data_IF_153801986103
#
_entry.id   IF_153801986103
#
_cell.length_a   1.000
_cell.length_b   1.000
_cell.length_c   1.000
_cell.angle_alpha   90.00
_cell.angle_beta   90.00
_cell.angle_gamma   90.00
#
_symmetry.space_group_name_H-M   'P 1'
#
loop_
_entity.id
_entity.type
_entity.pdbx_description
1 polymer ?
#
# COMPACT_ATOMS: atom_id res chain seq x y z
N UNK A 1 9.25 24.43 -40.80
CA UNK A 1 8.10 24.25 -40.04
C UNK A 1 8.15 23.21 -38.82
N UNK A 2 8.60 23.67 -37.56
CA UNK A 2 9.34 23.50 -36.26
C UNK A 2 7.92 21.89 -36.21
N UNK A 3 8.62 20.37 -36.18
CA UNK A 3 7.73 19.90 -35.71
C UNK A 3 7.85 20.26 -34.05
N UNK A 4 6.42 20.19 -33.93
CA UNK A 4 5.60 20.12 -32.68
C UNK A 4 5.70 18.83 -31.85
N UNK A 5 6.52 18.99 -30.73
CA UNK A 5 6.60 18.04 -29.72
C UNK A 5 5.63 17.49 -29.39
N UNK A 6 5.23 16.29 -29.67
CA UNK A 6 3.82 15.68 -29.29
C UNK A 6 3.89 15.72 -27.45
N UNK A 7 3.02 16.81 -27.46
CA UNK A 7 1.84 17.12 -25.81
C UNK A 7 1.49 15.93 -25.31
N UNK A 8 2.24 14.99 -24.29
CA UNK A 8 1.66 14.09 -23.56
C UNK A 8 1.09 14.56 -22.48
N UNK A 9 -0.37 13.87 -22.45
CA UNK A 9 -1.33 14.10 -20.95
C UNK A 9 -0.72 12.93 -20.30
N UNK A 10 -0.80 13.43 -18.93
CA UNK A 10 -0.57 12.32 -17.43
C UNK A 10 -1.58 12.67 -16.79
N UNK A 11 -2.23 11.02 -16.54
CA UNK A 11 -3.26 11.57 -15.18
C UNK A 11 -2.71 10.38 -13.81
N UNK A 12 -3.24 10.46 -12.91
CA UNK A 12 -3.03 9.41 -11.82
C UNK A 12 -4.01 8.27 -12.27
N UNK A 13 -3.73 7.30 -11.73
CA UNK A 13 -4.36 6.31 -11.96
C UNK A 13 -4.94 5.75 -10.10
N UNK A 14 -4.74 4.21 -10.20
CA UNK A 14 -5.00 4.05 -8.56
C UNK A 14 -3.79 4.57 -7.70
N UNK A 15 -4.18 4.89 -6.48
CA UNK A 15 -3.64 5.06 -5.63
C UNK A 15 -3.60 3.96 -4.15
N UNK A 16 -2.36 3.78 -3.67
CA UNK A 16 -2.51 2.68 -2.60
C UNK A 16 -2.01 3.20 -0.91
N UNK A 17 -2.52 2.61 -0.16
CA UNK A 17 -1.99 3.16 1.35
C UNK A 17 -1.76 1.70 2.15
N UNK A 18 -0.77 1.91 2.87
CA UNK A 18 -0.53 0.46 3.43
C UNK A 18 0.22 1.28 4.86
N UNK A 19 -0.35 0.17 5.96
CA UNK A 19 0.58 0.66 7.30
C UNK A 19 1.69 0.22 6.94
N UNK A 20 2.89 0.69 7.70
CA UNK A 20 4.16 0.24 7.66
C UNK A 20 4.03 -1.19 8.59
N UNK A 21 4.85 -2.48 7.98
CA UNK A 21 5.15 -3.53 8.13
C UNK A 21 5.13 -3.73 10.39
N UNK A 22 5.06 -4.44 10.84
CA UNK A 22 5.42 -4.23 12.29
C UNK A 22 6.44 -4.19 12.87
N UNK A 23 7.55 -4.52 12.12
CA UNK A 23 8.75 -4.31 11.70
C UNK A 23 9.48 -3.13 11.53
N UNK A 24 8.74 -2.11 11.09
CA UNK A 24 8.78 -0.93 10.16
C UNK A 24 9.01 -0.74 8.59
N UNK A 25 9.34 -2.52 8.05
CA UNK A 25 9.64 -2.23 7.05
C UNK A 25 8.18 -1.64 5.79
N UNK A 26 9.18 -1.31 4.69
CA UNK A 26 7.93 -1.14 3.73
C UNK A 26 7.20 -2.55 3.18
N UNK A 27 5.73 -2.81 3.49
CA UNK A 27 5.24 -3.85 2.68
C UNK A 27 5.04 -3.91 1.30
N UNK A 28 5.89 -5.54 0.61
CA UNK A 28 5.54 -5.67 -0.65
C UNK A 28 4.92 -7.00 -0.70
N UNK A 29 4.97 -7.38 -1.67
CA UNK A 29 4.51 -9.23 -2.02
C UNK A 29 5.87 -10.20 -1.64
N UNK A 30 7.01 -9.70 -1.79
CA UNK A 30 8.36 -10.57 -1.87
C UNK A 30 9.74 -9.36 -1.58
N UNK A 31 10.81 -10.09 -1.21
CA UNK A 31 11.65 -9.74 -1.54
C UNK A 31 11.93 -8.77 -2.36
N UNK A 32 12.54 -7.82 -3.13
CA UNK A 32 12.72 -6.88 -4.55
C UNK A 32 14.03 -6.37 -4.64
N UNK A 33 14.58 -6.06 -5.76
CA UNK A 33 15.66 -5.61 -6.05
C UNK A 33 15.00 -4.41 -7.28
N UNK A 34 15.99 -2.93 -6.93
CA UNK A 34 16.30 -2.01 -8.27
C UNK A 34 17.66 -1.91 -8.52
N UNK A 35 17.96 -1.12 -9.50
CA UNK A 35 19.55 -0.52 -9.89
C UNK A 35 19.37 0.98 -9.01
N UNK A 36 20.51 1.24 -8.99
CA UNK A 36 20.80 2.35 -8.53
C UNK A 36 21.32 3.44 -10.04
N UNK A 37 21.68 4.42 -9.66
CA UNK A 37 21.75 5.57 -11.04
C UNK A 37 22.75 4.90 -11.77
N UNK A 38 23.72 4.47 -10.89
CA UNK A 38 25.29 3.72 -11.10
C UNK A 38 25.13 2.29 -11.78
N UNK A 39 24.04 1.71 -12.16
CA UNK A 39 23.21 0.20 -12.28
C UNK A 39 23.55 -0.81 -11.40
N UNK A 40 24.37 -0.56 -10.02
CA UNK A 40 24.66 -1.68 -9.06
C UNK A 40 22.98 -1.50 -8.59
N UNK A 41 22.79 -3.14 -8.34
CA UNK A 41 21.64 -4.07 -7.35
C UNK A 41 21.58 -3.48 -6.54
N UNK A 42 20.22 -2.87 -6.15
CA UNK A 42 20.10 -2.63 -3.89
C UNK A 42 18.93 -4.10 -4.06
N UNK A 43 19.28 -4.61 -2.84
CA UNK A 43 18.33 -5.79 -2.52
C UNK A 43 17.63 -5.23 -1.58
N UNK A 44 16.00 -5.14 -1.34
CA UNK A 44 15.34 -5.27 -0.28
C UNK A 44 14.77 -6.41 0.37
N UNK A 45 14.65 -6.06 1.48
CA UNK A 45 13.36 -6.84 2.22
C UNK A 45 12.02 -7.07 2.32
N UNK A 46 11.36 -7.77 1.66
CA UNK A 46 9.55 -7.40 1.48
C UNK A 46 9.19 -8.60 2.20
N UNK A 47 7.82 -8.15 2.19
CA UNK A 47 6.75 -9.85 2.44
C UNK A 47 5.45 -8.91 3.26
N UNK A 48 4.27 -9.13 3.63
CA UNK A 48 3.98 -9.09 4.51
C UNK A 48 4.11 -9.29 5.98
N UNK A 49 4.50 -8.29 7.08
CA UNK A 49 5.38 -8.88 7.96
C UNK A 49 4.33 -8.11 9.49
N UNK A 50 4.03 -9.37 10.14
CA UNK A 50 3.23 -9.14 11.63
C UNK A 50 3.68 -10.52 12.31
N UNK A 51 2.31 -10.04 13.57
CA UNK A 51 2.28 -11.23 14.41
C UNK A 51 3.12 -10.69 15.54
N UNK A 52 2.33 -10.87 16.65
CA UNK A 52 2.92 -11.33 17.97
C UNK A 52 3.06 -12.64 18.45
N UNK A 53 4.60 -12.87 19.37
CA UNK A 53 4.26 -14.07 19.76
C UNK A 53 3.75 -15.06 19.83
N UNK A 54 2.28 -14.56 20.66
CA UNK A 54 1.17 -15.44 20.55
C UNK A 54 -0.14 -14.72 20.72
N UNK A 55 -1.26 -15.23 20.19
CA UNK A 55 -2.40 -14.51 20.02
C UNK A 55 -3.52 -15.17 20.73
N UNK A 56 -4.47 -14.53 21.33
CA UNK A 56 -5.85 -14.86 21.79
C UNK A 56 -6.62 -15.04 20.70
N UNK A 57 -7.05 -16.35 20.31
CA UNK A 57 -8.18 -16.36 19.45
C UNK A 57 -9.26 -17.09 20.31
N UNK A 58 -9.61 -17.54 21.57
CA UNK A 58 -10.41 -18.73 22.27
C UNK A 58 -11.78 -17.78 22.08
N UNK A 59 -12.73 -18.42 21.31
CA UNK A 59 -14.16 -18.29 21.32
C UNK A 59 -14.41 -17.16 20.32
N UNK A 60 -13.53 -16.93 19.32
CA UNK A 60 -13.43 -16.16 17.66
C UNK A 60 -14.80 -16.96 16.92
N UNK A 61 -15.86 -16.78 16.32
CA UNK A 61 -15.99 -17.40 15.37
C UNK A 61 -15.98 -17.61 14.65
N UNK A 62 -16.43 -18.23 13.39
CA UNK A 62 -15.71 -18.57 11.88
C UNK A 62 -16.34 -17.25 11.14
N UNK A 63 -16.26 -16.16 11.41
CA UNK A 63 -16.53 -14.58 10.95
C UNK A 63 -15.68 -14.13 10.96
N UNK A 64 -15.26 -14.09 12.88
CA UNK A 64 -13.82 -13.36 13.37
C UNK A 64 -12.88 -14.16 12.66
N UNK A 65 -12.67 -15.40 12.27
CA UNK A 65 -11.87 -16.34 11.21
C UNK A 65 -11.85 -15.45 9.99
N UNK A 66 -13.00 -15.23 9.65
CA UNK A 66 -12.72 -15.13 8.19
C UNK A 66 -11.77 -13.95 7.27
N UNK A 67 -11.01 -13.94 5.92
CA UNK A 67 -10.14 -13.05 5.99
C UNK A 67 -10.47 -13.45 4.28
N UNK A 68 -10.44 -11.79 3.70
CA UNK A 68 -10.43 -11.51 2.64
C UNK A 68 -8.98 -11.40 2.15
N UNK A 69 -8.48 -11.72 0.80
CA UNK A 69 -7.39 -11.85 0.18
C UNK A 69 -7.18 -10.72 -0.86
N UNK A 70 -6.11 -10.05 -1.08
CA UNK A 70 -5.86 -9.09 -1.81
C UNK A 70 -4.55 -9.28 -2.78
N UNK A 71 -4.52 -9.59 -3.92
CA UNK A 71 -3.28 -10.42 -4.07
C UNK A 71 -3.46 -9.76 -5.98
N UNK A 72 -2.71 -9.21 -6.43
CA UNK A 72 -2.80 -8.04 -7.61
C UNK A 72 -3.79 -7.89 -7.88
N UNK A 73 -4.70 -8.25 -9.03
CA UNK A 73 -5.64 -7.88 -9.60
C UNK A 73 -6.34 -8.74 -8.78
N UNK A 74 -6.49 -9.94 -8.34
CA UNK A 74 -7.41 -11.41 -8.21
C UNK A 74 -7.69 -10.94 -6.56
N UNK A 75 -8.99 -11.71 -5.86
CA UNK A 75 -9.20 -11.33 -4.96
C UNK A 75 -9.96 -12.83 -4.59
N UNK A 76 -9.90 -13.31 -3.23
CA UNK A 76 -10.21 -14.38 -2.92
C UNK A 76 -10.60 -14.09 -1.48
N UNK A 77 -10.72 -15.44 -0.56
CA UNK A 77 -11.52 -15.61 0.71
C UNK A 77 -10.99 -16.75 1.52
N UNK A 78 -10.57 -16.58 2.77
CA UNK A 78 -10.67 -18.35 3.16
C UNK A 78 -11.19 -17.96 4.67
N UNK A 79 -11.83 -18.90 5.08
CA UNK A 79 -11.79 -19.32 7.01
C UNK A 79 -10.77 -19.83 7.61
N UNK A 80 -10.05 -19.12 8.12
CA UNK A 80 -9.24 -19.85 8.81
C UNK A 80 -9.69 -21.20 10.22
N UNK A 81 -8.86 -22.20 9.65
CA UNK A 81 -9.00 -23.55 11.04
C UNK A 81 -8.02 -23.56 11.76
N UNK A 82 -8.14 -22.99 12.73
CA UNK A 82 -7.25 -23.33 13.90
C UNK A 82 -6.96 -24.15 14.24
N UNK A 83 -5.55 -24.83 14.37
CA UNK A 83 -5.13 -26.36 14.46
C UNK A 83 -4.33 -26.07 15.92
N UNK A 84 -4.34 -25.06 16.55
CA UNK A 84 -3.35 -25.19 17.96
C UNK A 84 -4.19 -25.98 19.00
N UNK A 85 -3.01 -26.22 19.91
CA UNK A 85 -3.63 -26.99 21.07
C UNK A 85 -4.69 -26.09 22.59
N UNK A 86 -4.44 -25.17 22.29
CA UNK A 86 -4.48 -23.89 23.11
C UNK A 86 -4.94 -22.34 22.33
N UNK A 87 -5.60 -22.26 21.86
CA UNK A 87 -6.51 -20.81 21.40
C UNK A 87 -6.18 -20.04 21.96
N UNK A 88 -5.87 -19.99 23.40
CA UNK A 88 -5.61 -18.32 24.07
C UNK A 88 -4.28 -18.09 23.84
N UNK A 89 -3.17 -18.79 23.24
CA UNK A 89 -1.71 -18.68 22.95
C UNK A 89 -1.53 -19.74 21.72
N UNK A 90 -2.19 -19.13 20.56
CA UNK A 90 -1.33 -19.45 19.69
C UNK A 90 -0.13 -19.11 18.88
N UNK A 91 1.15 -19.95 18.90
CA UNK A 91 1.89 -19.38 18.55
C UNK A 91 2.29 -19.33 16.97
N UNK A 92 3.38 -17.90 16.32
CA UNK A 92 3.54 -18.09 15.61
C UNK A 92 3.87 -19.25 14.12
N UNK A 93 4.25 -20.57 14.73
CA UNK A 93 4.41 -21.87 14.18
C UNK A 93 3.06 -22.36 13.62
N UNK A 94 3.07 -22.21 14.93
CA UNK A 94 0.86 -23.20 14.63
C UNK A 94 0.15 -21.96 13.84
N UNK A 95 0.22 -20.54 13.82
CA UNK A 95 -0.07 -19.89 12.90
C UNK A 95 -0.25 -19.64 11.61
N UNK A 96 1.49 -19.80 11.29
CA UNK A 96 2.04 -20.47 10.06
C UNK A 96 1.46 -21.38 9.40
N UNK A 97 1.14 -22.91 9.98
CA UNK A 97 0.84 -24.43 9.93
C UNK A 97 -0.76 -23.66 9.03
N UNK A 98 -1.28 -23.33 10.03
CA UNK A 98 -3.05 -23.19 9.45
C UNK A 98 -2.93 -22.15 8.38
N UNK A 99 -2.00 -20.80 8.14
CA UNK A 99 -2.57 -19.90 7.25
C UNK A 99 -2.10 -20.99 5.64
N UNK A 100 -1.07 -21.53 6.06
CA UNK A 100 -0.59 -22.21 4.41
C UNK A 100 -1.17 -23.36 4.48
N UNK A 101 -1.96 -24.13 5.22
CA UNK A 101 -3.05 -25.30 4.47
C UNK A 101 -4.20 -24.09 3.98
N UNK A 102 -4.50 -23.05 4.87
CA UNK A 102 -5.58 -21.68 4.11
C UNK A 102 -5.58 -21.32 2.70
N UNK A 103 -3.78 -21.57 2.94
CA UNK A 103 -3.45 -20.37 0.89
C UNK A 103 -4.05 -21.78 0.38
N UNK A 104 -3.82 -23.06 0.38
CA UNK A 104 -4.08 -24.08 -0.92
C UNK A 104 -5.08 -23.87 -1.14
N UNK A 105 -6.29 -23.34 -0.46
CA UNK A 105 -7.53 -23.29 -0.78
C UNK A 105 -7.82 -22.05 -1.83
N UNK A 106 -7.04 -20.73 -1.71
CA UNK A 106 -6.82 -19.61 -2.59
C UNK A 106 -6.09 -20.15 -4.14
N UNK A 107 -5.56 -21.58 -4.48
CA UNK A 107 -5.06 -21.78 -5.56
C UNK A 107 -5.52 -21.96 -6.72
N UNK A 108 -6.90 -21.78 -6.67
CA UNK A 108 -8.00 -21.66 -7.47
C UNK A 108 -8.39 -21.13 -8.15
N UNK A 109 -8.43 -19.49 -7.49
CA UNK A 109 -8.32 -18.56 -8.08
C UNK A 109 -7.26 -18.02 -8.48
N UNK A 110 -6.19 -18.48 -8.59
CA UNK A 110 -4.71 -18.24 -8.79
C UNK A 110 -4.09 -17.26 -8.22
N UNK A 111 -4.48 -17.34 -6.52
CA UNK A 111 -3.84 -16.47 -5.57
C UNK A 111 -2.51 -17.54 -5.11
N UNK A 112 -1.30 -17.45 -5.11
CA UNK A 112 0.14 -18.08 -4.38
C UNK A 112 0.50 -17.48 -3.41
N UNK A 113 0.05 -17.70 -2.17
CA UNK A 113 0.43 -17.26 -1.00
C UNK A 113 1.73 -18.68 0.15
N UNK A 114 2.56 -17.77 0.56
CA UNK A 114 3.59 -18.73 1.13
C UNK A 114 3.45 -17.93 2.67
N UNK A 115 3.22 -18.18 4.24
CA UNK A 115 3.21 -18.13 5.34
C UNK A 115 4.69 -18.68 5.94
N UNK A 116 5.49 -17.62 6.40
CA UNK A 116 6.98 -18.33 7.06
C UNK A 116 7.07 -17.54 8.64
N UNK A 117 7.79 -18.32 9.07
CA UNK A 117 8.30 -17.29 10.61
C UNK A 117 9.97 -16.56 9.97
N UNK A 118 9.67 -15.68 10.36
CA UNK A 118 11.34 -14.77 10.19
C UNK A 118 12.36 -15.47 11.29
N UNK A 119 13.90 -15.46 10.77
CA UNK A 119 14.50 -15.50 11.71
C UNK A 119 15.36 -14.31 12.54
N UNK A 120 15.04 -14.38 13.57
CA UNK A 120 15.68 -13.50 14.09
C UNK A 120 17.77 -12.82 14.05
N UNK A 121 17.90 -12.27 13.39
CA UNK A 121 19.07 -11.15 13.11
C UNK A 121 19.08 -10.27 12.24
N UNK A 122 20.25 -10.08 11.35
CA UNK A 122 20.24 -8.84 10.70
C UNK A 122 19.19 -8.37 9.90
N UNK A 123 18.47 -8.98 9.26
CA UNK A 123 17.28 -8.54 8.38
C UNK A 123 15.59 -8.34 9.58
N UNK A 124 15.72 -9.01 10.45
CA UNK A 124 14.47 -9.18 11.72
C UNK A 124 14.60 -8.93 12.90
N UNK A 125 14.82 -7.79 13.77
CA UNK A 125 14.82 -7.81 15.02
C UNK A 125 14.59 -8.80 16.05
N UNK A 126 13.22 -9.63 15.77
CA UNK A 126 12.25 -10.59 16.38
C UNK A 126 12.00 -11.81 15.33
N UNK A 127 11.30 -12.39 15.65
CA UNK A 127 10.50 -13.87 15.08
C UNK A 127 9.29 -13.16 14.56
N UNK A 128 9.24 -12.55 13.52
CA UNK A 128 7.67 -12.52 13.31
C UNK A 128 7.15 -13.63 11.91
N UNK A 129 5.52 -13.21 11.92
CA UNK A 129 4.68 -13.62 10.86
C UNK A 129 5.10 -13.11 9.65
N UNK A 130 5.49 -13.60 8.53
CA UNK A 130 5.81 -13.07 7.09
C UNK A 130 5.25 -13.74 6.08
N UNK A 131 4.16 -13.33 5.64
CA UNK A 131 3.74 -13.81 4.12
C UNK A 131 4.10 -13.20 2.75
N UNK A 132 4.56 -13.72 1.77
CA UNK A 132 4.81 -13.74 0.83
C UNK A 132 4.27 -13.87 -0.08
N UNK A 133 4.58 -13.74 -1.76
CA UNK A 133 4.15 -14.36 -2.59
C UNK A 133 4.99 -15.85 -3.08
N UNK A 134 4.40 -16.98 -3.63
CA UNK A 134 4.76 -18.15 -3.76
C UNK A 134 5.08 -18.40 -5.54
N UNK A 135 4.25 -17.33 -5.83
CA UNK A 135 4.78 -17.50 -7.33
C UNK A 135 6.39 -17.15 -7.55
N UNK A 136 6.59 -18.06 -8.82
CA UNK A 136 7.77 -17.89 -9.70
C UNK A 136 8.37 -17.16 -10.83
N UNK A 137 9.09 -16.65 -11.32
CA UNK A 137 9.49 -15.87 -12.95
C UNK A 137 8.17 -15.09 -13.17
N UNK A 138 7.45 -14.88 -14.55
CA UNK A 138 7.09 -13.53 -14.62
C UNK A 138 5.41 -13.56 -14.20
N UNK A 139 5.43 -14.85 -13.55
CA UNK A 139 3.78 -15.03 -12.51
C UNK A 139 3.89 -14.62 -10.97
N UNK A 140 5.08 -13.94 -10.70
CA UNK A 140 5.60 -13.38 -9.18
C UNK A 140 5.47 -12.16 -9.40
N UNK A 141 4.84 -11.75 -8.39
CA UNK A 141 4.19 -10.31 -7.96
C UNK A 141 5.07 -9.54 -7.64
N UNK A 142 5.23 -8.14 -8.60
CA UNK A 142 6.48 -6.74 -8.09
C UNK A 142 6.29 -6.43 -7.15
N UNK A 143 6.97 -5.40 -6.53
CA UNK A 143 7.12 -4.80 -5.13
C UNK A 143 6.05 -3.64 -5.15
N UNK A 144 5.33 -3.64 -6.66
CA UNK A 144 4.71 -2.56 -6.25
C UNK A 144 3.13 -3.10 -7.00
N UNK A 145 2.79 -4.77 -6.83
CA UNK A 145 1.68 -5.09 -6.71
C UNK A 145 0.84 -5.36 -5.60
N UNK A 146 -1.04 -5.10 -5.20
CA UNK A 146 -1.32 -4.68 -4.66
C UNK A 146 -1.09 -6.34 -3.75
N UNK A 147 -1.08 -5.96 -2.85
CA UNK A 147 -1.18 -7.58 -1.89
C UNK A 147 -1.51 -6.92 -0.06
N UNK A 148 -2.72 -7.60 0.19
CA UNK A 148 -3.11 -7.13 2.00
C UNK A 148 -4.34 -8.15 2.11
N UNK A 149 -4.14 -8.27 3.37
CA UNK A 149 -5.51 -8.95 4.13
C UNK A 149 -6.59 -8.20 5.03
N UNK A 150 -7.34 -8.76 5.03
CA UNK A 150 -9.32 -7.91 5.54
C UNK A 150 -9.49 -8.78 6.91
N UNK A 151 -10.58 -8.43 7.62
CA UNK A 151 -11.55 -9.04 8.81
C UNK A 151 -10.54 -8.89 9.76
N UNK A 152 -10.59 -9.49 10.90
CA UNK A 152 -10.26 -9.18 12.39
C UNK A 152 -9.12 -10.25 12.25
N UNK A 153 -9.08 -11.04 12.06
CA UNK A 153 -7.92 -12.21 12.78
C UNK A 153 -6.60 -11.12 11.29
N UNK A 154 -6.86 -10.59 10.52
CA UNK A 154 -5.46 -9.87 9.92
C UNK A 154 -5.19 -8.72 10.34
N UNK A 155 -5.98 -7.75 10.52
CA UNK A 155 -6.13 -6.70 12.29
C UNK A 155 -5.28 -7.21 13.26
N UNK A 156 -6.12 -8.62 13.80
CA UNK A 156 -5.00 -8.61 15.52
C UNK A 156 -3.74 -9.01 15.14
N UNK A 157 -3.55 -9.62 13.63
CA UNK A 157 -2.16 -10.29 13.09
C UNK A 157 -1.54 -9.37 12.56
N UNK A 158 -1.58 -8.08 12.55
CA UNK A 158 -0.96 -7.02 12.09
C UNK A 158 -0.46 -7.10 10.58
N UNK A 159 -1.69 -7.92 9.88
CA UNK A 159 -1.35 -7.85 8.43
C UNK A 159 -1.90 -7.67 7.00
N UNK A 160 -2.57 -6.41 7.11
CA UNK A 160 -3.23 -5.90 6.53
C UNK A 160 -2.92 -5.86 5.11
N UNK A 161 -1.58 -5.00 4.91
CA UNK A 161 -0.99 -4.97 3.83
C UNK A 161 -1.80 -3.55 3.24
N UNK A 162 -1.67 -3.45 1.37
CA UNK A 162 -2.05 -2.44 0.98
C UNK A 162 -3.80 -2.25 0.19
N UNK A 163 -4.14 -0.97 0.76
CA UNK A 163 -5.48 -0.89 0.32
C UNK A 163 -5.73 0.18 -0.73
N UNK A 164 -6.33 -0.05 -2.46
CA UNK A 164 -6.06 0.88 -3.26
C UNK A 164 -7.69 1.24 -3.34
N UNK A 165 -7.33 2.30 -4.39
CA UNK A 165 -8.44 3.62 -4.69
C UNK A 165 -8.21 4.22 -5.89
N UNK A 166 -9.40 3.62 -6.71
CA UNK A 166 -9.34 5.08 -7.91
C UNK A 166 -9.54 6.75 -7.42
N UNK A 167 -10.18 7.18 -6.24
CA UNK A 167 -9.91 8.30 -5.96
C UNK A 167 -10.19 9.26 -5.06
N UNK A 168 -8.86 8.53 -5.26
CA UNK A 168 -7.58 9.97 -4.80
C UNK A 168 -7.42 10.85 -5.60
N UNK A 169 -8.64 12.42 -5.35
CA UNK A 169 -8.73 13.24 -5.91
C UNK A 169 -7.40 14.53 -6.27
N UNK A 170 -6.35 14.23 -5.40
CA UNK A 170 -5.29 14.96 -6.00
C UNK A 170 -4.20 13.97 -5.07
N UNK A 171 -2.82 13.63 -5.67
CA UNK A 171 -1.75 14.11 -4.55
C UNK A 171 -0.61 15.21 -5.28
N UNK A 172 -0.49 15.46 -3.93
CA UNK A 172 0.79 16.75 -4.11
C UNK A 172 2.09 16.28 -3.85
N UNK A 173 3.04 16.57 -4.61
CA UNK A 173 4.38 16.65 -4.64
C UNK A 173 5.36 17.77 -5.09
N UNK A 174 5.72 18.01 -4.49
CA UNK A 174 6.90 19.06 -4.77
C UNK A 174 8.08 19.45 -5.18
N UNK A 175 7.57 19.89 -6.75
CA UNK A 175 8.61 19.47 -7.87
C UNK A 175 9.43 20.64 -8.04
N UNK A 176 11.01 20.52 -7.82
CA UNK A 176 11.70 21.84 -9.17
C UNK A 176 11.67 21.41 -10.14
N UNK A 177 11.39 22.33 -10.60
CA UNK A 177 11.28 22.53 -12.44
C UNK A 177 12.46 23.51 -11.94
N UNK A 178 13.42 23.22 -13.36
CA UNK A 178 14.76 24.64 -13.72
C UNK A 178 15.01 25.73 -12.81
N UNK A 179 15.95 25.80 -12.13
CA UNK A 179 15.87 26.82 -11.36
C UNK A 179 15.15 27.89 -11.12
N UNK A 180 14.63 27.78 -10.10
CA UNK A 180 13.88 28.93 -9.25
C UNK A 180 12.19 28.84 -9.80
N UNK A 181 11.90 27.66 -10.47
CA UNK A 181 10.25 27.93 -11.48
C UNK A 181 9.30 27.22 -10.52
N UNK A 182 8.92 27.72 -9.31
CA UNK A 182 7.31 26.61 -8.60
C UNK A 182 6.07 26.22 -9.96
N UNK A 183 5.56 25.61 -10.08
CA UNK A 183 4.28 25.49 -10.64
C UNK A 183 3.72 24.58 -9.36
N UNK A 184 2.14 24.86 -9.26
CA UNK A 184 1.32 24.34 -8.29
C UNK A 184 0.20 23.96 -9.53
N UNK A 185 0.20 22.80 -9.60
CA UNK A 185 -1.24 22.37 -10.83
C UNK A 185 -2.07 21.10 -9.70
N UNK A 186 -3.41 22.10 -9.51
CA UNK A 186 -4.42 21.26 -8.89
C UNK A 186 -5.62 20.91 -9.73
N UNK A 187 -5.87 19.41 -9.88
CA UNK A 187 -7.61 19.46 -10.76
C UNK A 187 -8.12 18.52 -10.09
N UNK A 188 -9.71 18.65 -10.29
CA UNK A 188 -10.61 17.44 -9.27
C UNK A 188 -10.22 16.39 -10.17
N UNK A 189 -10.00 15.16 -10.00
CA UNK A 189 -10.10 14.04 -10.40
C UNK A 189 -8.56 13.66 -11.09
N UNK A 190 -7.43 13.40 -10.05
CA UNK A 190 -6.16 13.27 -10.43
C UNK A 190 -5.35 14.54 -11.04
N UNK A 191 -4.02 14.03 -10.69
CA UNK A 191 -2.94 15.36 -10.98
C UNK A 191 -2.87 15.53 -12.52
N UNK A 192 -2.86 16.41 -12.85
CA UNK A 192 -2.38 16.58 -14.49
C UNK A 192 -0.64 16.94 -13.78
N UNK A 193 0.34 16.12 -13.56
CA UNK A 193 1.72 16.57 -13.95
C UNK A 193 1.89 16.63 -15.49
N UNK A 194 2.48 17.20 -16.01
CA UNK A 194 3.09 18.08 -17.02
C UNK A 194 4.71 17.39 -16.48
N UNK A 195 5.51 16.34 -16.49
CA UNK A 195 6.93 16.26 -15.84
C UNK A 195 7.39 15.94 -16.91
N UNK A 196 8.29 17.14 -17.24
CA UNK A 196 9.50 17.26 -18.19
C UNK A 196 10.53 16.06 -17.76
N UNK A 197 11.21 15.62 -18.78
CA UNK A 197 12.46 14.28 -18.19
C UNK A 197 13.28 14.83 -17.37
N UNK A 198 13.94 16.12 -17.76
CA UNK A 198 14.53 16.58 -16.72
C UNK A 198 14.21 17.05 -14.96
N UNK A 199 12.67 17.10 -14.62
CA UNK A 199 12.66 17.48 -13.55
C UNK A 199 12.97 16.40 -12.07
N UNK A 200 13.35 17.64 -10.82
CA UNK A 200 13.44 16.80 -9.48
C UNK A 200 12.64 17.07 -9.06
N UNK A 201 12.44 15.89 -8.23
CA UNK A 201 12.10 16.09 -6.50
C UNK A 201 12.39 16.59 -5.11
N UNK A 202 12.01 17.92 -5.09
CA UNK A 202 12.60 18.12 -3.65
C UNK A 202 11.91 18.02 -2.33
N UNK A 203 10.59 17.53 -2.27
CA UNK A 203 10.07 17.52 -1.30
C UNK A 203 8.75 16.62 -1.57
N UNK A 204 7.68 16.14 -0.78
CA UNK A 204 6.93 16.08 -1.38
C UNK A 204 5.67 16.13 -0.07
N UNK A 205 4.91 17.41 -0.35
CA UNK A 205 3.79 17.52 0.81
C UNK A 205 2.80 16.60 0.21
N UNK A 206 2.08 15.11 1.07
CA UNK A 206 1.40 14.41 0.76
C UNK A 206 -0.20 15.15 0.77
N UNK A 207 -1.31 15.21 0.10
CA UNK A 207 -2.57 15.28 0.61
C UNK A 207 -3.53 15.05 -0.16
N UNK A 208 -3.90 14.30 0.40
CA UNK A 208 -5.48 13.01 0.06
C UNK A 208 -6.57 13.36 0.57
N UNK A 209 -7.05 14.01 -0.41
CA UNK A 209 -8.73 14.63 -0.45
C UNK A 209 -9.68 13.36 -0.94
N UNK A 210 -9.81 12.15 -0.52
CA UNK A 210 -9.93 10.92 -0.67
C UNK A 210 -10.33 9.56 0.14
N UNK A 211 -10.23 10.12 1.74
CA UNK A 211 -10.56 9.43 3.05
C UNK A 211 -11.49 8.91 3.05
N UNK A 212 -12.85 9.36 2.49
CA UNK A 212 -14.08 8.75 2.85
C UNK A 212 -14.47 6.96 2.27
N UNK A 213 -13.18 6.89 1.27
CA UNK A 213 -13.97 5.95 -0.20
C UNK A 213 -13.86 4.20 1.59
N UNK A 214 -13.52 4.01 1.75
CA UNK A 214 -13.45 3.42 3.08
C UNK A 214 -12.92 3.26 4.47
N UNK A 215 -13.95 4.06 5.45
CA UNK A 215 -14.13 4.40 6.48
C UNK A 215 -12.55 3.98 7.24
N UNK A 216 -12.16 2.45 7.28
CA UNK A 216 -11.39 1.89 7.46
C UNK A 216 -9.80 2.50 7.29
N UNK A 217 -9.83 2.43 6.44
CA UNK A 217 -8.42 3.06 5.62
C UNK A 217 -7.81 4.20 6.33
N UNK A 218 -8.92 5.16 6.10
CA UNK A 218 -8.78 6.70 6.86
C UNK A 218 -8.80 6.51 8.53
N UNK A 219 -9.57 5.73 9.45
CA UNK A 219 -9.05 5.13 10.98
C UNK A 219 -7.58 4.84 10.68
N UNK A 220 -7.76 3.32 10.14
CA UNK A 220 -6.21 3.07 10.37
C UNK A 220 -5.01 4.40 10.25
N UNK A 221 -5.04 4.92 8.84
CA UNK A 221 -3.86 5.74 8.57
C UNK A 221 -3.72 6.96 9.89
N UNK A 222 -4.89 7.53 10.25
CA UNK A 222 -4.90 8.68 11.63
C UNK A 222 -5.32 7.46 12.60
N UNK A 223 -4.79 6.54 12.92
CA UNK A 223 -4.95 5.70 14.27
C UNK A 223 -5.98 5.97 15.21
N UNK A 224 -7.72 6.66 14.42
CA UNK A 224 -8.69 6.71 15.12
C UNK A 224 -9.24 5.57 15.06
N UNK A 225 -10.56 5.80 15.22
CA UNK A 225 -11.30 3.71 15.48
C UNK A 225 -12.85 4.16 14.68
N UNK A 226 -12.86 2.98 13.99
CA UNK A 226 -14.24 3.20 13.13
C UNK A 226 -15.01 1.83 13.61
N UNK A 227 -16.52 1.85 13.60
CA UNK A 227 -17.41 1.25 14.29
C UNK A 227 -18.11 0.74 12.75
N UNK A 228 -17.63 -0.89 12.58
CA UNK A 228 -18.49 -1.10 11.46
C UNK A 228 -19.90 -1.41 11.81
N UNK A 229 -19.83 -1.64 12.95
CA UNK A 229 -21.77 -2.15 12.65
C UNK A 229 -22.42 -0.66 13.03
N UNK A 230 -21.93 0.28 13.42
CA UNK A 230 -22.59 1.50 13.29
C UNK A 230 -22.50 2.56 12.40
N UNK A 231 -21.50 2.19 11.66
CA UNK A 231 -21.23 3.30 10.44
C UNK A 231 -20.21 4.59 11.40
N UNK A 232 -19.69 4.48 12.59
CA UNK A 232 -19.35 5.47 13.50
C UNK A 232 -17.91 5.61 13.42
N UNK A 233 -17.51 6.80 13.34
CA UNK A 233 -16.31 7.29 12.80
C UNK A 233 -15.85 8.20 14.61
N UNK A 234 -15.11 7.88 15.29
CA UNK A 234 -14.37 8.67 16.75
C UNK A 234 -12.77 8.74 16.69
N UNK A 235 -12.70 9.85 17.37
CA UNK A 235 -11.86 10.53 17.16
C UNK A 235 -11.10 9.87 18.95
N UNK A 236 -10.54 8.79 18.71
CA UNK A 236 -10.34 8.12 20.05
C UNK A 236 -8.80 8.02 20.23
N UNK A 237 -7.97 8.76 19.92
CA UNK A 237 -6.45 8.88 19.94
C UNK A 237 -6.27 9.72 20.72
N UNK A 238 -5.73 8.63 21.74
CA UNK A 238 -4.81 9.55 23.16
C UNK A 238 -2.58 9.22 22.79
N UNK A 239 -2.67 8.33 21.25
CA UNK A 239 -1.48 7.90 20.76
C UNK A 239 -1.34 8.85 19.55
N UNK A 240 0.05 8.11 18.82
CA UNK A 240 0.75 8.84 17.68
C UNK A 240 -0.05 8.50 16.65
N UNK A 241 -0.83 9.05 15.28
CA UNK A 241 -0.53 8.26 13.79
C UNK A 241 0.17 7.23 13.76
N UNK A 242 0.16 6.16 13.27
CA UNK A 242 0.82 4.71 12.82
C UNK A 242 1.46 5.28 11.87
N UNK A 243 3.08 4.82 11.24
CA UNK A 243 3.26 4.91 9.68
C UNK A 243 2.52 4.61 8.59
N UNK A 244 2.53 5.34 8.00
CA UNK A 244 1.68 4.75 6.61
C UNK A 244 3.48 4.33 5.58
N UNK A 245 2.92 3.74 4.38
CA UNK A 245 3.42 3.87 3.16
C UNK A 245 2.13 4.39 2.24
N UNK A 246 2.52 4.64 0.83
CA UNK A 246 1.81 5.66 -0.11
C UNK A 246 2.52 5.06 -1.02
N UNK A 247 1.52 4.95 -1.97
CA UNK A 247 1.61 4.21 -3.60
C UNK A 247 0.90 4.83 -4.79
N UNK A 248 1.63 5.85 -5.68
CA UNK A 248 0.33 5.98 -6.66
C UNK A 248 1.63 5.77 -8.13
N UNK A 249 0.39 5.44 -9.41
CA UNK A 249 0.29 5.19 -10.49
C UNK A 249 0.55 6.19 -11.32
N UNK A 250 1.42 6.68 -12.50
CA UNK A 250 1.15 8.46 -12.85
C UNK A 250 0.79 7.04 -14.76
N UNK A 251 -0.10 7.19 -15.19
CA UNK A 251 -0.17 6.87 -16.60
C UNK A 251 0.05 7.92 -17.40
N UNK A 252 0.97 7.78 -18.69
CA UNK A 252 1.41 9.00 -19.88
C UNK A 252 0.56 8.30 -21.31
N UNK A 253 -0.18 9.00 -21.27
CA UNK A 253 -1.02 9.27 -22.86
C UNK A 253 -0.57 9.24 -24.08
N UNK A 254 -0.61 8.30 -25.64
CA UNK A 254 -0.16 8.33 -26.40
C UNK A 254 -0.65 9.33 -27.17
N UNK A 255 -1.22 10.77 -26.62
CA UNK A 255 -1.41 11.60 -27.44
C UNK A 255 -2.21 12.56 -26.49
N UNK A 256 -2.13 14.19 -26.59
CA UNK A 256 -2.95 14.82 -25.78
C UNK A 256 -4.59 14.35 -26.05
N UNK A 257 -5.08 13.45 -25.89
CA UNK A 257 -6.67 12.79 -25.91
C UNK A 257 -6.47 11.81 -24.64
N UNK A 258 -7.29 12.43 -23.34
CA UNK A 258 -6.98 11.59 -22.29
C UNK A 258 -8.49 10.12 -22.37
N UNK A 259 -8.14 9.14 -23.44
CA UNK A 259 -8.61 7.93 -23.25
C UNK A 259 -8.39 7.01 -21.73
N UNK A 260 -8.47 6.80 -21.45
CA UNK A 260 -8.31 5.95 -20.44
C UNK A 260 -8.19 4.61 -20.24
N UNK A 261 -8.07 4.14 -21.59
CA UNK A 261 -7.54 2.80 -22.49
C UNK A 261 -6.22 2.96 -23.00
N UNK A 262 -5.71 3.95 -23.66
CA UNK A 262 -4.63 4.39 -24.00
C UNK A 262 -3.50 5.26 -23.84
N UNK A 263 -2.86 4.55 -22.82
CA UNK A 263 -1.26 5.24 -22.34
C UNK A 263 -0.48 4.15 -22.63
N UNK A 264 0.66 5.20 -23.15
CA UNK A 264 2.29 4.41 -23.31
C UNK A 264 3.15 3.79 -22.60
N UNK A 265 3.22 4.86 -21.03
CA UNK A 265 4.07 4.37 -20.15
C UNK A 265 3.36 4.48 -18.91
N UNK A 266 3.93 3.77 -17.85
CA UNK A 266 3.67 3.70 -16.82
C UNK A 266 4.51 4.45 -15.71
N UNK A 267 4.26 5.03 -14.64
CA UNK A 267 5.57 4.98 -13.41
C UNK A 267 4.74 5.10 -12.28
N UNK A 268 5.26 4.04 -11.52
CA UNK A 268 5.16 3.84 -9.71
C UNK A 268 5.98 5.11 -9.24
N UNK A 269 5.44 5.88 -8.38
CA UNK A 269 6.16 6.04 -7.23
C UNK A 269 5.77 6.14 -5.82
N UNK A 270 6.48 6.15 -4.69
CA UNK A 270 6.26 5.18 -3.80
C UNK A 270 6.58 6.10 -2.52
N UNK A 271 6.05 6.57 -1.62
CA UNK A 271 6.53 7.31 -0.44
C UNK A 271 6.52 6.15 0.75
N UNK A 272 7.84 6.03 0.69
CA UNK A 272 7.94 4.60 2.15
C UNK A 272 7.52 4.81 3.34
N UNK A 273 7.93 5.77 3.37
CA UNK A 273 6.89 6.31 5.36
C UNK A 273 6.63 7.89 5.32
N UNK A 274 5.32 8.11 5.68
CA UNK A 274 4.31 9.04 5.84
C UNK A 274 4.07 9.24 7.09
N UNK A 275 3.50 10.16 8.03
CA UNK A 275 3.30 10.57 8.57
C UNK A 275 1.79 11.64 8.85
N UNK A 276 0.76 11.20 9.38
CA UNK A 276 -0.16 12.32 9.40
C UNK A 276 -0.24 12.98 10.92
N UNK A 277 -0.04 14.68 10.46
CA UNK A 277 -0.27 15.28 11.49
C UNK A 277 -2.16 15.86 11.54
N UNK A 278 -2.78 15.17 12.68
CA UNK A 278 -4.00 15.25 13.09
C UNK A 278 -4.43 16.96 13.20
N UNK A 279 -5.02 17.63 12.63
CA UNK A 279 -5.80 18.87 12.47
C UNK A 279 -6.46 18.62 13.31
N UNK A 280 -6.41 19.70 14.51
CA UNK A 280 -7.66 20.29 15.43
C UNK A 280 -8.94 20.87 14.79
N UNK A 281 -10.25 19.84 15.51
CA UNK A 281 -11.48 20.56 16.08
C UNK A 281 -11.92 21.12 14.62
N UNK A 282 -12.84 20.78 13.30
CA UNK A 282 -14.66 20.02 14.53
C UNK A 282 -14.95 19.09 14.05
N UNK A 283 -14.66 18.01 14.03
CA UNK A 283 -16.05 16.95 13.92
C UNK A 283 -17.00 16.98 14.25
N UNK A 284 -18.06 18.35 13.74
CA UNK A 284 -19.50 18.22 13.95
C UNK A 284 -20.42 17.32 12.76
N UNK A 285 -21.07 16.90 13.33
CA UNK A 285 -22.26 15.70 12.66
C UNK A 285 -22.45 16.31 11.40
N UNK A 286 -22.40 17.55 11.04
CA UNK A 286 -22.43 18.06 9.64
C UNK A 286 -21.39 18.20 8.88
N UNK A 287 -20.10 17.73 8.98
CA UNK A 287 -18.96 18.21 8.67
C UNK A 287 -17.80 16.87 7.72
N UNK A 288 -18.78 15.75 7.82
CA UNK A 288 -18.14 14.83 6.80
C UNK A 288 -17.63 14.53 5.61
N UNK A 289 -18.38 15.96 5.19
CA UNK A 289 -17.55 16.05 3.82
C UNK A 289 -16.11 16.14 3.55
N UNK A 290 -15.42 14.78 3.31
CA UNK A 290 -14.22 14.83 2.85
C UNK A 290 -13.26 15.29 3.80
N UNK A 291 -12.61 14.40 4.63
CA UNK A 291 -11.49 14.50 5.54
C UNK A 291 -10.39 14.80 4.58
N UNK A 292 -9.85 15.79 4.60
CA UNK A 292 -8.14 15.92 4.01
C UNK A 292 -7.32 15.04 4.30
N UNK A 293 -6.51 14.19 4.33
CA UNK A 293 -5.19 13.92 4.86
C UNK A 293 -4.19 14.44 4.53
N UNK A 294 -3.57 15.49 5.66
CA UNK A 294 -2.23 15.83 4.83
C UNK A 294 -1.02 15.30 5.79
N UNK A 295 -0.11 15.16 4.97
CA UNK A 295 0.78 14.27 5.79
C UNK A 295 1.96 14.60 4.96
N UNK A 296 3.28 14.18 5.73
CA UNK A 296 4.92 14.84 5.52
C UNK A 296 5.37 13.15 5.41
N UNK A 297 6.21 12.89 4.16
CA UNK A 297 6.84 11.77 3.98
C UNK A 297 7.74 12.10 4.37
N UNK A 298 8.65 10.71 5.07
CA UNK A 298 10.59 10.54 5.64
C UNK A 298 10.74 9.33 4.56
N UNK A 299 12.34 9.59 4.83
CA UNK A 299 12.87 7.97 4.50
C UNK A 299 12.63 7.39 5.35
N UNK A 300 12.34 5.62 4.83
CA UNK A 300 12.37 4.40 5.15
C UNK A 300 13.69 3.89 5.85
N UNK A 301 13.91 4.21 7.46
CA UNK A 301 15.43 3.77 7.25
C UNK A 301 15.74 2.06 7.37
N UNK A 302 14.48 1.11 8.01
CA UNK A 302 14.30 -0.01 8.11
C UNK A 302 14.22 -0.46 6.71
N UNK A 303 14.02 0.05 5.55
CA UNK A 303 14.27 -0.46 4.62
C UNK A 303 15.38 -0.15 3.57
N UNK A 304 15.66 1.05 4.07
CA UNK A 304 16.70 1.64 3.03
C UNK A 304 16.10 2.08 2.39
N UNK A 305 15.20 2.84 1.71
CA UNK A 305 14.18 3.29 0.97
C UNK A 305 14.24 4.86 1.31
N UNK A 306 14.43 5.60 -0.01
CA UNK A 306 14.89 7.20 -0.06
C UNK A 306 13.22 8.00 0.25
N UNK A 307 13.43 8.97 1.06
CA UNK A 307 12.10 10.02 0.73
C UNK A 307 11.17 9.77 -0.22
N UNK A 308 11.08 9.99 -1.50
CA UNK A 308 10.45 9.11 -2.55
C UNK A 308 11.68 8.62 -3.17
N UNK A 309 10.32 7.61 -3.87
CA UNK A 309 11.24 6.35 -5.16
C UNK A 309 10.57 6.39 -5.77
N UNK A 310 10.74 6.45 -7.29
CA UNK A 310 9.78 5.83 -8.59
C UNK A 310 10.58 4.82 -9.37
N UNK A 311 9.96 4.13 -10.05
CA UNK A 311 10.01 2.85 -11.27
C UNK A 311 9.53 3.32 -12.31
N UNK A 312 9.70 3.50 -13.51
CA UNK A 312 9.14 3.12 -15.03
C UNK A 312 8.36 1.29 -14.85
N UNK A 313 7.49 1.31 -15.20
CA UNK A 313 6.67 -0.02 -15.45
C UNK A 313 6.04 -0.42 -16.52
N UNK A 314 6.35 -1.41 -17.52
CA UNK A 314 5.65 -1.66 -18.68
C UNK A 314 3.51 -1.43 -18.55
N UNK A 315 3.07 -0.71 -19.78
CA UNK A 315 1.30 -1.05 -19.40
C UNK A 315 0.61 -2.23 -19.25
N UNK A 316 1.43 -3.34 -19.17
CA UNK A 316 1.36 -4.83 -19.58
C UNK A 316 1.11 -5.25 -17.93
N UNK A 317 2.09 -4.94 -17.40
CA UNK A 317 2.93 -5.02 -15.92
C UNK A 317 1.44 -4.65 -15.21
N UNK A 318 1.35 -3.32 -15.33
CA UNK A 318 0.56 -2.63 -14.93
C UNK A 318 -1.07 -3.30 -14.51
N UNK A 319 -1.29 -3.28 -15.95
CA UNK A 319 -2.92 -4.25 -16.57
C UNK A 319 -2.93 -5.79 -15.65
N UNK A 320 -1.47 -6.34 -15.48
CA UNK A 320 -1.54 -7.84 -14.87
C UNK A 320 -1.60 -7.72 -13.92
N UNK A 321 -0.79 -7.12 -12.81
CA UNK A 321 -0.66 -7.08 -11.69
C UNK A 321 -1.35 -5.94 -10.89
N UNK A 322 -1.90 -4.77 -11.50
CA UNK A 322 -2.38 -3.82 -10.50
C UNK A 322 -3.92 -3.29 -10.71
N UNK A 323 -3.89 -3.20 -12.42
CA UNK A 323 -5.59 -2.69 -12.93
C UNK A 323 -5.90 -3.36 -13.67
N UNK A 324 -6.74 -4.67 -13.94
CA UNK A 324 -7.06 -5.61 -14.84
C UNK A 324 -7.84 -4.78 -15.97
N UNK A 325 -8.40 -3.79 -16.16
CA UNK A 325 -9.64 -2.84 -17.05
C UNK A 325 -10.54 -3.77 -16.57
#
# INVERSE_FOLDING_TARGET
MEERKPEYGYSVGITGFALLNRDGSYPTPNDWEHKDKSGNKIKHKGGIVGGAEKINIAGWSDEDLKVGVVYGVRRGEFTLTCTAANEEAVTIDEMVADLNTAFKTLEAEGIKLKAAKTPKGSDYDDGYLRITDAAIGEDALPFYAPIGFSGRLAKTLGINGWVFTREAKSVKTDFEKESGKSVDATSGHGIRCSVKEPDKIKGSNLTISAAAMDNQTLAMITGNTYNEETDEFFYDNTGDPPNFACMYFVMQFLSGVNTKTNFAKMKVFCLPSCQVAPSGEEAGEDNFGTKEITGSGGENKRSALPLLFHKGISANDYRKFVDAE
#
